data_IF_073343229841
#
_entry.id   IF_073343229841
#
_cell.length_a   1.000
_cell.length_b   1.000
_cell.length_c   1.000
_cell.angle_alpha   90.00
_cell.angle_beta   90.00
_cell.angle_gamma   90.00
#
_symmetry.space_group_name_H-M   'P 1'
#
loop_
_entity.id
_entity.type
_entity.pdbx_description
1 polymer ?
#
# COMPACT_ATOMS: atom_id res chain seq x y z
N UNK A 1 5.37 -19.60 12.57
CA UNK A 1 5.51 -17.75 12.12
C UNK A 1 5.55 -18.37 10.48
N UNK A 2 3.78 -17.84 9.54
CA UNK A 2 3.74 -18.40 8.50
C UNK A 2 5.30 -18.18 7.65
N UNK A 3 5.68 -19.12 6.53
CA UNK A 3 6.86 -18.63 5.55
C UNK A 3 6.49 -17.94 4.47
N UNK A 4 5.20 -17.49 3.95
CA UNK A 4 4.52 -16.56 3.27
C UNK A 4 5.63 -15.17 3.10
N UNK A 5 6.15 -14.68 2.26
CA UNK A 5 6.48 -13.34 1.77
C UNK A 5 5.61 -12.67 2.38
N UNK A 6 5.44 -11.17 2.75
CA UNK A 6 4.75 -10.41 3.40
C UNK A 6 4.26 -9.28 2.34
N UNK A 7 3.20 -9.35 2.52
CA UNK A 7 2.51 -8.10 1.40
C UNK A 7 1.56 -7.11 2.13
N UNK A 8 1.90 -6.15 1.47
CA UNK A 8 1.04 -4.69 2.18
C UNK A 8 0.24 -3.62 0.79
N UNK A 9 -0.70 -3.17 1.27
CA UNK A 9 -1.05 -1.99 0.33
C UNK A 9 -1.79 -0.95 1.12
N UNK A 10 -1.13 0.49 0.89
CA UNK A 10 -1.65 1.52 1.66
C UNK A 10 -2.67 2.64 0.61
N UNK A 11 -3.66 2.84 1.13
CA UNK A 11 -4.84 3.58 1.01
C UNK A 11 -4.03 5.71 1.14
N UNK A 12 -3.32 6.30 0.45
CA UNK A 12 -2.94 7.54 0.70
C UNK A 12 -3.66 8.63 0.05
N UNK A 13 -3.69 9.68 -0.75
CA UNK A 13 -4.68 10.19 -1.64
C UNK A 13 -5.20 10.09 -2.38
N UNK A 14 -5.91 8.88 -2.26
CA UNK A 14 -6.71 8.04 -3.35
C UNK A 14 -8.64 8.13 -2.87
N UNK A 15 -8.62 7.83 -4.52
CA UNK A 15 -10.27 7.88 -4.84
C UNK A 15 -10.68 6.05 -4.67
N UNK A 16 -9.87 5.39 -3.83
CA UNK A 16 -10.40 3.59 -3.57
C UNK A 16 -10.30 2.86 -4.92
N UNK A 17 -10.01 3.39 -5.86
CA UNK A 17 -10.32 2.88 -7.66
C UNK A 17 -8.90 1.63 -7.61
N UNK A 18 -7.54 1.47 -7.09
CA UNK A 18 -6.70 0.77 -6.46
C UNK A 18 -7.27 0.10 -6.42
N UNK A 19 -7.46 -0.10 -4.98
CA UNK A 19 -7.87 -1.14 -4.10
C UNK A 19 -8.91 -2.16 -4.73
N UNK A 20 -10.04 -1.46 -5.10
CA UNK A 20 -10.89 -2.02 -6.03
C UNK A 20 -10.49 -2.83 -7.08
N UNK A 21 -9.64 -2.17 -7.76
CA UNK A 21 -9.16 -2.88 -8.69
C UNK A 21 -7.93 -4.03 -8.25
N UNK A 22 -7.63 -4.29 -7.22
CA UNK A 22 -7.26 -5.57 -6.42
C UNK A 22 -8.26 -6.28 -6.28
N UNK A 23 -9.21 -5.61 -5.36
CA UNK A 23 -10.14 -6.63 -5.13
C UNK A 23 -11.37 -7.50 -6.34
N UNK A 24 -11.12 -6.55 -7.31
CA UNK A 24 -11.84 -7.22 -8.52
C UNK A 24 -11.11 -8.42 -9.23
N UNK A 25 -10.33 -8.96 -8.81
CA UNK A 25 -9.55 -9.91 -9.60
C UNK A 25 -10.38 -11.42 -9.13
N UNK A 26 -11.35 -10.66 -8.11
CA UNK A 26 -12.32 -12.33 -8.07
C UNK A 26 -11.60 -12.69 -7.31
N UNK A 27 -12.11 -14.45 -7.57
CA UNK A 27 -11.52 -15.43 -6.86
C UNK A 27 -10.62 -15.85 -6.55
N UNK A 28 -9.27 -15.05 -7.93
CA UNK A 28 -8.01 -15.01 -7.71
C UNK A 28 -7.23 -14.17 -6.35
N UNK A 29 -8.53 -13.46 -5.46
CA UNK A 29 -7.38 -13.17 -4.00
C UNK A 29 -7.58 -14.28 -3.34
N UNK A 30 -8.29 -15.35 -3.44
CA UNK A 30 -7.77 -16.74 -2.52
C UNK A 30 -6.48 -16.86 -2.90
N UNK A 31 -5.97 -16.95 -4.31
CA UNK A 31 -4.63 -17.13 -4.56
C UNK A 31 -3.63 -15.86 -3.93
N UNK A 32 -3.84 -15.04 -3.53
CA UNK A 32 -3.19 -13.70 -3.08
C UNK A 32 -2.90 -14.26 -1.31
N UNK A 33 -3.96 -14.62 -0.73
CA UNK A 33 -4.02 -15.10 0.81
C UNK A 33 -3.18 -16.28 0.73
N UNK A 34 -3.51 -17.27 -0.04
CA UNK A 34 -2.24 -18.57 -0.02
C UNK A 34 -0.95 -18.23 -0.51
N UNK A 35 -0.83 -17.13 -0.99
CA UNK A 35 0.99 -16.91 -1.23
C UNK A 35 1.27 -15.96 -0.39
N UNK A 36 0.90 -15.24 -0.41
CA UNK A 36 1.21 -13.83 0.88
C UNK A 36 0.93 -13.69 2.48
N UNK A 37 1.27 -13.27 3.00
CA UNK A 37 0.99 -13.11 4.44
C UNK A 37 0.50 -11.39 4.46
N UNK A 38 -0.57 -11.20 4.06
CA UNK A 38 -0.75 -9.52 4.35
C UNK A 38 -0.63 -9.04 6.17
N UNK A 39 0.30 -8.11 5.83
CA UNK A 39 0.01 -7.41 6.83
C UNK A 39 0.06 -6.22 7.25
N UNK A 40 -0.26 -5.34 6.11
CA UNK A 40 -0.64 -4.27 6.33
C UNK A 40 -1.94 -3.52 5.25
N UNK A 41 -2.71 -3.79 5.09
CA UNK A 41 -4.19 -3.32 4.24
C UNK A 41 -5.27 -2.58 5.18
N UNK A 42 -5.68 -1.75 5.35
CA UNK A 42 -6.50 -0.97 6.21
C UNK A 42 -7.82 -0.86 5.74
N UNK A 43 -7.97 -1.28 4.55
CA UNK A 43 -9.19 -1.24 4.05
C UNK A 43 -9.65 -2.61 4.18
N UNK A 44 -9.18 -3.75 3.94
CA UNK A 44 -9.18 -5.21 4.25
C UNK A 44 -9.17 -6.04 5.93
N UNK A 45 -8.24 -4.99 6.61
CA UNK A 45 -8.10 -5.71 7.49
C UNK A 45 -8.00 -4.90 8.68
N UNK A 46 -7.97 -5.33 10.01
CA UNK A 46 -7.64 -4.33 11.01
C UNK A 46 -6.29 -4.23 11.46
N UNK A 47 -5.47 -3.38 10.65
CA UNK A 47 -4.02 -2.82 10.80
C UNK A 47 -3.58 -1.70 11.52
N UNK A 48 -2.77 -1.56 12.02
CA UNK A 48 -2.35 -0.40 12.71
C UNK A 48 -1.17 -0.01 12.30
N UNK A 49 -0.87 1.36 11.95
CA UNK A 49 0.54 1.85 11.96
C UNK A 49 1.56 1.42 12.79
N UNK A 50 1.17 1.03 14.00
CA UNK A 50 2.17 0.62 14.96
C UNK A 50 2.91 -0.91 14.28
N UNK A 51 1.74 -1.61 13.84
CA UNK A 51 2.29 -2.52 13.96
C UNK A 51 3.34 -2.94 12.84
N UNK A 52 3.16 -2.07 11.31
CA UNK A 52 4.01 -1.51 10.48
C UNK A 52 5.47 -1.17 10.86
N UNK A 53 5.74 -0.02 12.04
CA UNK A 53 6.79 0.76 12.30
C UNK A 53 7.34 -0.54 13.12
N UNK A 54 6.80 -1.42 14.02
CA UNK A 54 7.56 -2.37 14.54
C UNK A 54 8.06 -3.55 13.80
N UNK A 55 7.91 -3.17 12.70
CA UNK A 55 7.87 -4.55 11.64
C UNK A 55 9.90 -4.12 11.13
N UNK A 56 10.43 -5.37 11.01
CA UNK A 56 12.39 -4.64 10.94
C UNK A 56 12.22 -4.29 9.50
N UNK A 57 13.36 -3.69 8.75
CA UNK A 57 13.46 -2.66 7.62
C UNK A 57 13.30 -3.95 6.80
N UNK A 58 12.52 -3.88 5.66
CA UNK A 58 12.64 -4.72 4.48
C UNK A 58 12.18 -6.37 4.53
N UNK A 59 11.31 -6.23 5.81
CA UNK A 59 10.42 -7.21 6.18
C UNK A 59 9.73 -7.74 5.11
N UNK A 60 9.18 -6.23 4.67
CA UNK A 60 7.81 -6.50 3.22
C UNK A 60 8.53 -7.17 2.12
N UNK A 61 8.16 -8.21 1.41
CA UNK A 61 8.81 -8.26 0.37
C UNK A 61 8.25 -7.08 -0.91
N UNK A 62 6.49 -7.01 -0.72
CA UNK A 62 5.93 -6.44 -1.78
C UNK A 62 5.23 -5.32 -1.33
N UNK A 63 4.51 -4.44 -1.71
CA UNK A 63 4.04 -2.66 -1.34
C UNK A 63 3.17 -2.26 -2.78
N UNK A 64 1.89 -2.56 -2.54
CA UNK A 64 0.98 -1.62 -3.76
C UNK A 64 0.89 -0.40 -2.87
N UNK A 65 1.70 0.91 -2.80
CA UNK A 65 1.39 1.82 -2.48
C UNK A 65 0.64 3.00 -3.52
N UNK A 66 -0.78 3.24 -3.02
CA UNK A 66 -1.65 3.82 -4.18
C UNK A 66 -2.47 5.33 -2.91
N UNK A 67 -2.49 6.23 -4.51
CA UNK A 67 -2.86 8.01 -3.95
C UNK A 67 -1.33 8.29 -4.00
N UNK A 68 -1.88 9.80 -3.85
CA UNK A 68 -0.89 10.73 -4.04
C UNK A 68 -0.36 11.33 -2.70
N UNK A 69 0.69 11.95 -2.38
CA UNK A 69 1.04 12.94 -1.00
C UNK A 69 0.28 14.07 -0.59
N UNK A 70 -0.45 13.87 -0.36
CA UNK A 70 -1.25 15.49 0.20
C UNK A 70 -1.03 16.13 1.84
N UNK A 71 -0.45 15.39 3.01
CA UNK A 71 -0.84 15.28 3.78
C UNK A 71 0.85 15.10 4.42
N UNK A 72 0.99 15.33 5.89
CA UNK A 72 2.41 14.94 6.51
C UNK A 72 2.21 13.68 7.28
N UNK A 73 0.36 12.56 7.10
CA UNK A 73 0.36 11.96 7.32
C UNK A 73 1.22 10.44 6.06
N UNK A 74 0.59 10.96 4.74
CA UNK A 74 1.22 10.60 4.26
C UNK A 74 2.01 9.84 3.24
N UNK A 75 2.87 11.30 3.93
CA UNK A 75 4.28 11.53 3.46
C UNK A 75 5.34 10.70 5.16
N UNK A 76 4.54 10.36 5.98
CA UNK A 76 5.50 9.65 7.03
C UNK A 76 5.36 8.29 6.73
N UNK A 77 3.69 7.67 5.78
CA UNK A 77 3.68 6.45 5.45
C UNK A 77 4.30 6.01 4.70
N UNK A 78 4.39 6.90 3.63
CA UNK A 78 5.21 6.73 2.37
C UNK A 78 6.76 6.27 2.61
N UNK A 79 7.31 6.78 3.78
CA UNK A 79 8.77 7.00 4.14
C UNK A 79 8.50 5.80 4.80
N UNK A 80 7.71 5.38 6.07
CA UNK A 80 7.54 4.25 6.70
C UNK A 80 7.64 2.87 5.68
N UNK A 81 6.68 2.64 4.70
CA UNK A 81 6.70 1.75 3.78
C UNK A 81 7.66 1.42 2.69
N UNK A 82 8.41 2.47 2.75
CA UNK A 82 9.76 2.92 1.83
C UNK A 82 10.72 2.01 2.51
N UNK A 83 11.26 2.34 3.97
CA UNK A 83 12.49 1.20 4.59
C UNK A 83 11.70 0.22 4.52
N UNK A 84 10.71 -0.44 5.36
CA UNK A 84 9.95 -1.66 5.27
C UNK A 84 9.79 -3.00 3.85
N UNK A 85 9.89 -2.05 3.11
CA UNK A 85 10.21 -2.74 2.09
C UNK A 85 11.02 -3.05 0.75
N UNK A 86 11.05 -4.33 0.74
CA UNK A 86 12.13 -4.63 -0.18
C UNK A 86 11.40 -4.32 -2.12
N UNK A 87 10.46 -4.05 -2.31
CA UNK A 87 9.94 -3.58 -3.53
C UNK A 87 8.63 -3.14 -3.23
N UNK A 88 8.79 -1.28 -3.54
CA UNK A 88 7.35 -0.38 -3.37
C UNK A 88 6.92 -0.59 -4.60
N UNK A 89 5.98 -0.73 -5.43
CA UNK A 89 5.12 -0.28 -6.47
C UNK A 89 4.46 1.16 -6.25
N UNK A 90 4.23 2.23 -7.02
CA UNK A 90 3.57 3.55 -7.30
C UNK A 90 2.61 2.56 -8.09
N UNK A 91 1.67 2.19 -7.50
CA UNK A 91 0.67 1.58 -7.86
C UNK A 91 -0.78 2.46 -8.39
N UNK A 92 -1.24 2.71 -9.34
CA UNK A 92 -2.00 3.93 -10.20
C UNK A 92 -1.29 5.04 -10.40
N UNK A 93 -2.15 6.26 -11.63
CA UNK A 93 -1.33 7.57 -12.18
C UNK A 93 -1.15 8.63 -10.70
N UNK A 94 -2.34 8.22 -9.51
CA UNK A 94 -2.27 9.56 -8.69
C UNK A 94 -0.84 9.01 -7.63
N UNK A 95 -0.06 7.74 -7.78
CA UNK A 95 0.70 7.58 -7.14
C UNK A 95 1.79 7.65 -7.73
N UNK A 96 2.06 7.38 -8.81
CA UNK A 96 3.13 7.79 -10.07
C UNK A 96 3.41 9.10 -10.27
N UNK A 97 2.66 9.82 -10.76
CA UNK A 97 2.53 10.92 -11.49
C UNK A 97 1.48 12.29 -10.57
N UNK A 98 1.26 12.47 -9.76
CA UNK A 98 0.02 12.85 -8.59
C UNK A 98 -1.36 12.79 -9.38
N UNK A 99 -1.52 13.06 -10.69
CA UNK A 99 -3.00 13.15 -11.19
C UNK A 99 -3.78 13.80 -10.73
N UNK A 100 -5.41 13.33 -10.70
CA UNK A 100 -6.38 14.55 -10.19
C UNK A 100 -5.86 15.19 -9.14
N UNK A 101 -5.35 14.33 -7.24
CA UNK A 101 -5.07 15.08 -6.40
C UNK A 101 -3.46 16.55 -6.77
N UNK A 102 -3.13 15.82 -7.79
CA UNK A 102 -1.51 16.74 -8.18
C UNK A 102 -1.94 18.21 -9.10
N UNK A 103 -3.47 17.92 -9.57
CA UNK A 103 -3.94 19.16 -10.14
C UNK A 103 -4.49 20.32 -9.58
N UNK A 104 -4.58 19.98 -8.00
CA UNK A 104 -4.63 21.46 -7.01
C UNK A 104 -3.21 21.98 -6.45
N UNK A 105 -2.33 21.70 -7.30
CA UNK A 105 -1.30 22.62 -7.05
C UNK A 105 -0.54 23.24 -8.46
N UNK A 106 -1.60 23.13 -9.33
CA UNK A 106 -1.37 24.08 -10.49
C UNK A 106 -2.14 25.01 -10.57
N UNK A 107 -1.47 26.34 -11.13
CA UNK A 107 -2.12 27.51 -11.19
C UNK A 107 -2.39 27.89 -11.90
#
# INVERSE_FOLDING_TARGET
>A
MSDKPKFAMYWAASCGGCEIAVLNIHEKILDVDANFDVVFWPVAMDAKYKDVEAMPDKSILLTLFNGGIRNDENEHIAKLLRAKSQILVAFGSCANEGCIPGLANLS
#
